data_IF_507739693325
#
_entry.id   IF_507739693325
#
_cell.length_a   1.000
_cell.length_b   1.000
_cell.length_c   1.000
_cell.angle_alpha   90.00
_cell.angle_beta   90.00
_cell.angle_gamma   90.00
#
_symmetry.space_group_name_H-M   'P 1'
#
loop_
_entity.id
_entity.type
_entity.pdbx_description
1 polymer ?
#
# COMPACT_ATOMS: atom_id res chain seq x y z
N UNK A 1 -6.71 -25.77 -2.39
CA UNK A 1 -6.63 -25.34 -3.12
C UNK A 1 -4.79 -25.19 -3.00
N UNK A 2 -3.70 -25.09 -4.22
CA UNK A 2 -2.47 -24.96 -3.64
C UNK A 2 -2.27 -23.93 -2.71
N UNK A 3 -1.42 -24.22 -1.59
CA UNK A 3 -1.09 -22.78 -0.51
C UNK A 3 0.54 -21.65 -1.83
N UNK A 4 0.20 -20.45 -1.26
CA UNK A 4 0.66 -19.88 -1.66
C UNK A 4 2.26 -19.23 -0.59
N UNK A 5 3.31 -18.27 -1.41
CA UNK A 5 4.31 -18.15 -0.77
C UNK A 5 4.41 -16.47 -1.16
N UNK A 6 4.52 -16.43 -0.20
CA UNK A 6 4.34 -14.26 -0.36
C UNK A 6 5.94 -14.25 0.63
N UNK A 7 6.41 -12.96 -0.55
CA UNK A 7 7.40 -12.81 0.48
C UNK A 7 6.45 -10.66 0.68
N UNK A 8 7.27 -10.71 1.72
CA UNK A 8 7.02 -9.14 2.42
C UNK A 8 8.00 -8.61 2.11
N UNK A 9 8.21 -7.12 1.69
CA UNK A 9 9.52 -6.22 1.78
C UNK A 9 8.90 -5.19 2.02
N UNK A 10 10.24 -4.80 3.40
CA UNK A 10 10.15 -3.67 3.94
C UNK A 10 9.23 -4.09 5.40
N UNK A 11 9.75 -4.12 6.49
CA UNK A 11 9.31 -4.75 7.60
C UNK A 11 9.26 -3.51 8.79
N UNK A 12 9.54 -2.35 8.58
CA UNK A 12 9.15 -0.99 9.49
C UNK A 12 7.80 -0.96 9.72
N UNK A 13 6.76 -0.92 9.03
CA UNK A 13 5.38 -1.03 9.44
C UNK A 13 5.35 -2.39 8.96
N UNK A 14 5.79 -3.21 7.90
CA UNK A 14 5.43 -4.66 7.26
C UNK A 14 5.43 -5.63 8.21
N UNK A 15 6.23 -5.28 9.92
CA UNK A 15 6.40 -6.54 10.88
C UNK A 15 4.81 -6.78 11.32
N UNK A 16 4.09 -5.91 11.15
CA UNK A 16 2.18 -6.47 11.40
C UNK A 16 1.76 -7.24 10.70
N UNK A 17 2.00 -6.94 9.20
CA UNK A 17 1.27 -8.36 8.77
C UNK A 17 2.35 -9.67 8.10
N UNK A 18 3.72 -9.74 9.27
CA UNK A 18 3.93 -10.85 9.11
C UNK A 18 3.25 -12.24 9.62
N UNK A 19 2.80 -11.71 10.67
CA UNK A 19 1.58 -12.35 11.69
C UNK A 19 1.14 -13.23 11.46
N UNK A 20 0.20 -11.97 10.52
CA UNK A 20 -0.80 -11.99 9.45
C UNK A 20 -0.97 -13.60 8.58
N UNK A 21 0.33 -13.16 7.81
CA UNK A 21 0.73 -14.69 6.70
C UNK A 21 0.89 -15.81 7.32
N UNK A 22 1.61 -15.58 8.31
CA UNK A 22 2.05 -16.78 8.87
C UNK A 22 1.15 -17.48 9.23
N UNK A 23 -0.20 -17.31 9.86
CA UNK A 23 -1.19 -17.66 10.41
C UNK A 23 -2.69 -17.66 9.20
N UNK A 24 -2.58 -17.48 7.98
CA UNK A 24 -3.35 -17.38 7.14
C UNK A 24 -3.48 -19.00 6.47
N UNK A 25 -4.51 -19.29 6.56
CA UNK A 25 -4.38 -20.95 6.03
C UNK A 25 -4.13 -21.44 4.79
N UNK A 26 -4.17 -20.37 3.85
CA UNK A 26 -3.86 -20.49 2.57
C UNK A 26 -2.28 -20.06 1.83
N UNK A 27 -1.60 -19.81 2.97
CA UNK A 27 -0.18 -19.38 3.02
C UNK A 27 0.72 -20.61 3.46
N UNK A 28 1.70 -21.45 3.01
CA UNK A 28 2.71 -21.86 3.01
C UNK A 28 4.07 -21.28 3.91
N UNK A 29 4.25 -20.48 2.88
CA UNK A 29 5.93 -19.78 3.77
C UNK A 29 6.06 -18.35 2.95
N UNK A 30 6.50 -18.31 4.18
CA UNK A 30 6.36 -16.22 4.54
C UNK A 30 8.13 -16.27 4.16
N UNK A 31 8.49 -15.27 3.50
CA UNK A 31 9.83 -14.45 2.77
C UNK A 31 9.34 -13.29 3.62
N UNK A 32 10.58 -12.70 4.09
CA UNK A 32 10.68 -11.26 4.46
C UNK A 32 12.18 -10.85 3.59
N UNK A 33 12.23 -9.48 3.76
CA UNK A 33 13.00 -8.43 2.79
C UNK A 33 13.51 -7.04 3.53
N UNK A 34 14.13 -6.81 4.27
CA UNK A 34 14.57 -5.85 4.57
C UNK A 34 15.87 -5.20 4.45
N UNK A 35 16.61 -3.96 4.19
CA UNK A 35 17.87 -3.61 3.83
C UNK A 35 18.53 -3.60 5.76
N UNK A 36 17.33 -3.28 6.55
CA UNK A 36 17.98 -3.07 8.43
C UNK A 36 18.04 -4.64 8.69
N UNK A 37 18.65 -4.92 8.83
CA UNK A 37 19.14 -6.37 9.63
C UNK A 37 18.54 -6.91 11.36
N UNK A 38 18.22 -5.30 11.80
CA UNK A 38 18.09 -5.72 13.06
C UNK A 38 15.74 -6.18 12.41
N UNK A 39 15.62 -5.19 11.65
CA UNK A 39 14.26 -5.93 11.68
C UNK A 39 14.14 -7.30 10.97
N UNK A 40 15.09 -7.48 10.50
CA UNK A 40 15.08 -9.09 9.64
C UNK A 40 15.46 -9.73 11.43
N UNK A 41 16.25 -9.54 12.43
CA UNK A 41 16.32 -10.36 13.32
C UNK A 41 14.61 -10.43 14.11
N UNK A 42 14.56 -9.37 14.16
CA UNK A 42 12.87 -9.37 14.69
C UNK A 42 11.74 -10.08 14.19
N UNK A 43 11.75 -10.29 12.85
CA UNK A 43 10.97 -11.16 12.16
C UNK A 43 11.60 -12.36 12.48
N UNK A 44 12.57 -12.78 12.55
CA UNK A 44 13.42 -14.53 12.68
C UNK A 44 12.65 -14.60 13.98
N UNK A 45 13.37 -14.04 15.35
CA UNK A 45 12.93 -14.43 16.48
C UNK A 45 11.38 -14.18 16.76
N UNK A 46 10.67 -13.55 16.55
CA UNK A 46 9.39 -13.51 17.08
C UNK A 46 8.35 -13.93 16.16
N UNK A 47 9.02 -14.46 14.72
CA UNK A 47 7.40 -15.15 14.13
C UNK A 47 8.58 -16.36 13.45
N UNK A 48 9.58 -16.67 14.09
CA UNK A 48 10.82 -17.89 13.71
C UNK A 48 10.63 -18.38 12.08
N UNK A 49 10.24 -16.92 11.27
CA UNK A 49 10.86 -16.96 10.31
C UNK A 49 12.69 -17.79 9.94
N UNK A 50 12.98 -18.68 8.80
CA UNK A 50 14.10 -19.17 9.19
C UNK A 50 15.21 -18.48 8.30
N UNK A 51 16.92 -18.86 8.53
CA UNK A 51 17.77 -17.60 7.80
C UNK A 51 17.45 -17.58 5.89
N UNK A 52 17.23 -18.66 5.66
CA UNK A 52 17.13 -18.87 4.25
C UNK A 52 16.29 -18.20 3.58
N UNK A 53 15.25 -17.64 4.34
CA UNK A 53 13.70 -16.95 3.89
C UNK A 53 13.80 -15.30 4.12
N UNK A 54 14.79 -15.06 4.41
CA UNK A 54 15.74 -13.48 5.37
C UNK A 54 16.06 -12.98 4.13
N UNK A 55 16.33 -11.68 3.53
CA UNK A 55 16.91 -10.89 2.27
C UNK A 55 16.98 -9.58 2.37
N UNK A 56 18.34 -8.93 1.92
CA UNK A 56 18.30 -7.45 2.15
C UNK A 56 17.95 -7.04 0.72
N UNK A 57 17.69 -7.64 -0.06
CA UNK A 57 17.57 -7.11 -1.65
C UNK A 57 16.09 -7.66 -2.11
N UNK A 58 15.09 -6.81 -2.59
CA UNK A 58 14.02 -7.54 -3.23
C UNK A 58 14.48 -8.26 -4.33
N UNK A 59 15.42 -8.11 -5.55
CA UNK A 59 15.61 -8.93 -5.94
C UNK A 59 15.87 -10.47 -5.69
N UNK A 60 17.00 -10.94 -4.67
CA UNK A 60 16.44 -12.41 -4.32
C UNK A 60 15.42 -12.99 -3.93
N UNK A 61 13.96 -12.23 -3.55
CA UNK A 61 13.56 -12.96 -3.44
C UNK A 61 12.38 -13.14 -4.85
N UNK A 62 12.59 -12.33 -5.73
CA UNK A 62 12.00 -12.32 -7.25
C UNK A 62 12.50 -13.65 -8.10
N UNK A 63 14.44 -13.78 -7.75
CA UNK A 63 14.85 -14.76 -8.51
C UNK A 63 14.24 -16.47 -8.03
N UNK A 64 13.32 -16.69 -7.21
CA UNK A 64 13.05 -17.80 -6.53
C UNK A 64 11.77 -18.07 -7.14
N UNK A 65 11.59 -19.28 -7.44
CA UNK A 65 10.21 -19.21 -8.92
C UNK A 65 9.29 -19.89 -7.72
N UNK A 66 9.68 -20.30 -6.61
CA UNK A 66 8.18 -20.74 -5.95
C UNK A 66 7.42 -19.61 -4.59
N UNK A 67 8.03 -18.69 -4.92
CA UNK A 67 7.39 -16.99 -4.27
C UNK A 67 6.18 -17.14 -5.34
N UNK A 68 5.37 -16.98 -5.30
CA UNK A 68 4.05 -16.87 -5.58
C UNK A 68 3.53 -14.88 -6.00
N UNK A 69 3.85 -14.38 -4.66
CA UNK A 69 3.21 -13.02 -4.49
C UNK A 69 4.49 -12.16 -3.82
N UNK A 70 4.44 -10.80 -3.89
CA UNK A 70 5.16 -9.98 -3.54
C UNK A 70 4.15 -9.15 -2.72
N UNK A 71 4.27 -8.66 -1.45
CA UNK A 71 3.81 -7.28 -0.53
C UNK A 71 5.05 -6.10 -0.48
N UNK A 72 4.73 -5.23 -1.14
CA UNK A 72 5.70 -4.08 -0.69
C UNK A 72 5.02 -2.88 -0.22
N UNK A 73 6.08 -2.89 1.13
CA UNK A 73 5.56 -2.00 2.02
C UNK A 73 6.83 -1.14 2.74
N UNK A 74 7.08 -0.74 1.60
CA UNK A 74 8.49 0.65 0.89
C UNK A 74 8.02 1.76 1.34
N UNK A 75 9.14 2.80 1.55
CA UNK A 75 8.82 4.13 0.90
C UNK A 75 8.26 4.33 -0.18
N UNK A 76 6.91 5.01 -0.25
CA UNK A 76 6.57 5.67 -1.27
C UNK A 76 7.28 5.69 -2.42
N UNK A 77 8.14 6.63 -2.88
CA UNK A 77 8.87 6.78 -3.59
C UNK A 77 9.45 5.48 -4.32
N UNK A 78 9.32 3.92 -3.74
CA UNK A 78 9.71 2.79 -4.52
C UNK A 78 8.85 1.68 -4.65
N UNK A 79 7.69 2.57 -4.45
CA UNK A 79 6.38 1.58 -5.00
C UNK A 79 6.08 1.42 -6.48
N UNK A 80 6.08 1.99 -7.29
CA UNK A 80 5.79 2.18 -8.42
C UNK A 80 7.80 1.29 -9.09
N UNK A 81 8.31 1.83 -8.81
CA UNK A 81 9.43 0.92 -9.60
C UNK A 81 10.03 -0.62 -8.84
N UNK A 82 9.37 -1.22 -8.00
CA UNK A 82 9.28 -2.34 -6.89
C UNK A 82 8.19 -2.98 -7.74
N UNK A 83 6.63 -2.48 -8.11
CA UNK A 83 5.81 -2.82 -8.49
C UNK A 83 5.62 -3.18 -9.75
N UNK A 84 6.62 -2.83 -10.37
CA UNK A 84 6.52 -3.03 -12.03
C UNK A 84 7.60 -4.00 -12.00
N UNK A 85 9.12 -4.21 -11.46
CA UNK A 85 9.78 -5.43 -11.21
C UNK A 85 9.05 -6.76 -10.44
N UNK A 86 8.73 -6.37 -9.40
CA UNK A 86 7.49 -7.48 -9.10
C UNK A 86 6.71 -8.03 -10.30
N UNK A 87 5.38 -7.31 -10.75
CA UNK A 87 5.16 -8.11 -12.05
C UNK A 87 5.82 -8.50 -13.20
N UNK A 88 7.03 -8.01 -13.78
CA UNK A 88 7.73 -8.07 -14.49
C UNK A 88 8.53 -9.72 -14.55
N UNK A 89 8.56 -10.00 -12.98
CA UNK A 89 8.84 -11.19 -12.37
C UNK A 89 8.03 -12.50 -12.68
N UNK A 90 6.85 -12.03 -12.99
CA UNK A 90 6.01 -13.10 -13.33
C UNK A 90 5.58 -13.13 -12.11
N UNK A 91 5.27 -12.22 -10.82
CA UNK A 91 4.34 -12.70 -9.13
C UNK A 91 3.45 -11.77 -9.26
N UNK A 92 2.59 -12.21 -8.34
CA UNK A 92 1.35 -11.49 -7.70
C UNK A 92 2.10 -9.72 -7.02
N UNK A 93 1.23 -9.37 -7.18
CA UNK A 93 2.13 -7.58 -6.57
C UNK A 93 0.49 -7.33 -5.31
N UNK A 94 1.23 -7.21 -4.47
CA UNK A 94 0.14 -6.04 -3.73
C UNK A 94 1.25 -4.92 -3.02
N UNK A 95 0.89 -3.79 -3.05
CA UNK A 95 1.58 -2.54 -2.78
C UNK A 95 0.58 -1.99 -2.04
N UNK A 96 1.32 -1.10 -0.42
CA UNK A 96 0.86 -0.42 0.26
C UNK A 96 0.88 1.36 -0.57
N UNK A 97 -0.69 1.65 -0.04
CA UNK A 97 -0.66 3.43 -0.74
C UNK A 97 0.36 4.49 0.54
N UNK A 98 0.83 5.35 -1.32
CA UNK A 98 0.38 5.18 -2.61
C UNK A 98 0.68 4.20 -3.73
N UNK A 99 0.07 4.39 -4.61
CA UNK A 99 0.44 3.11 -5.87
C UNK A 99 1.81 3.81 -6.44
N UNK A 100 1.84 5.38 -6.42
CA UNK A 100 3.00 5.80 -7.31
C UNK A 100 2.81 7.56 -6.86
N UNK A 101 3.47 8.26 -7.36
CA UNK A 101 3.63 9.02 -6.98
C UNK A 101 3.78 10.09 -8.20
N UNK A 102 3.34 9.67 -9.53
CA UNK A 102 3.38 10.52 -11.12
C UNK A 102 2.27 9.51 -11.68
N UNK A 103 1.85 10.25 -12.69
CA UNK A 103 0.85 9.69 -13.81
C UNK A 103 1.57 8.73 -14.32
N UNK A 104 2.72 8.97 -14.26
CA UNK A 104 3.88 7.79 -15.92
C UNK A 104 3.51 7.17 -15.31
N UNK A 105 3.97 6.67 -13.28
CA UNK A 105 4.11 5.47 -12.75
C UNK A 105 2.88 4.88 -12.71
N UNK A 106 1.84 5.13 -12.44
CA UNK A 106 0.26 4.92 -12.73
C UNK A 106 0.70 3.50 -13.86
N UNK A 107 1.14 4.28 -14.97
CA UNK A 107 0.47 3.74 -16.02
C UNK A 107 1.68 2.41 -16.30
N UNK A 108 2.94 3.08 -15.25
CA UNK A 108 3.66 1.60 -15.62
C UNK A 108 3.72 0.30 -14.95
N UNK A 109 2.72 0.91 -13.75
CA UNK A 109 2.08 -0.11 -13.54
C UNK A 109 0.73 -0.86 -13.81
N UNK A 110 0.02 -0.19 -14.86
CA UNK A 110 -0.85 -0.78 -15.14
C UNK A 110 -0.47 -1.62 -16.37
N UNK A 111 0.34 -1.33 -17.31
CA UNK A 111 1.17 -1.49 -18.57
C UNK A 111 1.71 -3.02 -17.86
N UNK A 112 2.53 -3.35 -16.67
CA UNK A 112 3.70 -4.28 -16.38
C UNK A 112 2.20 -5.36 -15.85
N UNK A 113 1.19 -4.84 -15.26
CA UNK A 113 0.27 -5.90 -14.87
C UNK A 113 -0.54 -6.65 -15.73
N UNK A 114 -0.89 -5.77 -17.21
CA UNK A 114 -1.57 -6.06 -18.35
C UNK A 114 -0.25 -7.06 -18.75
N UNK A 115 1.02 -6.83 -19.14
CA UNK A 115 1.96 -7.88 -19.85
C UNK A 115 1.68 -8.93 -19.11
N UNK A 116 2.12 -8.96 -17.54
CA UNK A 116 2.55 -10.42 -16.64
C UNK A 116 1.26 -11.15 -16.99
N UNK A 117 0.27 -10.44 -16.70
CA UNK A 117 -0.82 -11.20 -16.50
C UNK A 117 -1.14 -11.58 -14.78
N UNK A 118 -0.61 -11.12 -14.24
CA UNK A 118 -0.70 -10.99 -12.64
C UNK A 118 -1.58 -10.37 -11.66
N UNK A 119 -1.89 -10.71 -10.70
CA UNK A 119 -2.78 -9.63 -10.12
C UNK A 119 -2.28 -8.45 -9.69
N UNK A 120 -2.60 -7.29 -9.48
CA UNK A 120 -2.08 -6.06 -8.80
C UNK A 120 -3.02 -5.51 -7.75
N UNK A 121 -2.83 -5.35 -6.50
CA UNK A 121 -3.49 -5.34 -5.39
C UNK A 121 -2.75 -3.89 -4.86
N UNK A 122 -3.76 -3.10 -5.12
CA UNK A 122 -3.73 -1.45 -4.27
C UNK A 122 -4.58 -1.93 -2.67
N UNK A 123 -3.71 -1.59 -1.61
CA UNK A 123 -3.79 -2.58 -0.13
C UNK A 123 -4.37 -1.16 0.38
N UNK A 124 -5.51 -0.45 0.05
CA UNK A 124 -6.26 0.71 0.49
C UNK A 124 -6.92 -0.35 1.92
N UNK A 125 -6.21 0.05 3.08
CA UNK A 125 -6.86 -0.24 4.44
C UNK A 125 -8.19 0.08 4.59
N UNK A 126 -8.96 1.27 4.71
CA UNK A 126 -9.90 2.17 5.21
C UNK A 126 -11.49 1.47 4.89
N UNK A 127 -11.19 0.92 3.29
CA UNK A 127 -12.36 0.35 2.70
C UNK A 127 -12.67 -1.45 3.70
N UNK A 128 -11.42 -1.74 4.41
CA UNK A 128 -11.92 -3.23 5.32
C UNK A 128 -11.77 -2.72 6.62
N UNK A 129 -12.00 -1.25 6.98
CA UNK A 129 -12.35 -1.08 8.17
C UNK A 129 -13.47 -1.51 8.99
N UNK A 130 -14.20 -2.49 9.70
CA UNK A 130 -15.66 -2.89 10.36
C UNK A 130 -16.28 -1.58 10.40
N UNK A 131 -16.46 -0.33 10.96
CA UNK A 131 -17.64 1.18 10.53
C UNK A 131 -17.61 0.91 9.01
N UNK A 132 -16.40 1.10 8.26
CA UNK A 132 -16.87 1.23 6.89
C UNK A 132 -17.42 -0.12 6.12
N UNK A 133 -17.28 -1.24 6.69
CA UNK A 133 -18.03 -2.45 6.27
C UNK A 133 -19.29 -2.27 6.39
N UNK A 134 -19.90 -1.60 7.88
CA UNK A 134 -20.87 -1.61 8.79
C UNK A 134 -21.91 -1.05 7.68
N UNK A 135 -21.20 0.85 7.67
CA UNK A 135 -22.25 1.66 6.68
C UNK A 135 -22.92 0.92 5.14
N UNK A 136 -21.35 0.03 4.57
CA UNK A 136 -21.60 -0.45 3.42
C UNK A 136 -22.72 -1.37 3.21
N UNK A 137 -22.85 -2.00 4.20
CA UNK A 137 -24.27 -2.98 4.77
C UNK A 137 -25.07 -2.80 4.74
N UNK A 138 -25.70 -1.48 5.78
CA UNK A 138 -26.83 -0.63 5.64
C UNK A 138 -27.14 -0.19 4.37
N UNK A 139 -26.22 0.33 3.40
CA UNK A 139 -26.26 0.85 2.09
C UNK A 139 -26.69 -0.29 1.15
N UNK A 140 -26.94 -1.28 1.30
CA UNK A 140 -27.06 -2.67 0.83
C UNK A 140 -28.57 -2.90 1.27
N UNK A 141 -28.83 -2.76 2.34
CA UNK A 141 -29.95 -3.01 2.49
C UNK A 141 -31.22 -1.76 2.60
N UNK A 142 -30.65 -0.67 1.94
CA UNK A 142 -31.57 0.24 1.45
C UNK A 142 -32.07 0.97 3.05
N UNK A 143 -30.68 0.89 3.74
CA UNK A 143 -31.60 1.43 5.38
C UNK A 143 -30.93 2.81 5.36
N UNK A 144 -29.96 3.50 4.61
CA UNK A 144 -29.60 4.69 4.12
C UNK A 144 -30.39 5.45 3.16
N UNK A 145 -31.35 5.10 2.52
CA UNK A 145 -31.88 5.44 1.04
C UNK A 145 -30.78 6.04 -0.07
N UNK A 146 -31.12 6.61 -0.60
CA UNK A 146 -29.94 7.67 -1.79
C UNK A 146 -29.24 7.90 -1.17
N UNK A 147 -28.39 7.55 -2.19
CA UNK A 147 -26.48 8.75 -1.53
C UNK A 147 -26.70 10.04 -2.20
N UNK A 148 -26.59 11.00 -1.48
CA UNK A 148 -27.17 12.16 -2.12
C UNK A 148 -26.13 12.87 -2.09
N UNK A 149 -24.97 12.84 -0.75
CA UNK A 149 -23.72 13.62 -0.54
C UNK A 149 -23.08 12.85 0.37
N UNK A 150 -21.86 12.61 0.47
CA UNK A 150 -20.58 12.73 1.36
C UNK A 150 -19.70 13.10 1.65
N UNK A 151 -19.25 12.88 2.74
CA UNK A 151 -18.10 13.56 3.49
C UNK A 151 -17.11 12.37 4.14
N UNK A 152 -15.59 12.42 3.63
CA UNK A 152 -14.84 11.89 4.57
C UNK A 152 -13.71 12.54 4.76
N UNK A 153 -13.11 12.05 6.28
CA UNK A 153 -12.15 13.15 6.27
C UNK A 153 -10.60 11.95 6.95
N UNK A 154 -9.72 12.12 6.78
CA UNK A 154 -8.64 11.15 7.53
C UNK A 154 -7.42 12.39 7.67
N UNK A 155 -7.19 12.09 8.99
CA UNK A 155 -6.48 12.86 10.19
C UNK A 155 -5.22 11.80 10.58
N UNK A 156 -4.42 11.70 10.55
CA UNK A 156 -3.20 11.04 11.20
C UNK A 156 -2.08 11.54 12.03
N UNK A 157 -2.01 11.14 12.90
CA UNK A 157 -0.47 11.42 13.65
C UNK A 157 0.30 10.95 13.20
N UNK A 158 1.57 12.02 13.12
CA UNK A 158 3.00 10.80 12.20
C UNK A 158 4.21 11.53 12.84
N UNK A 159 3.33 12.01 14.21
CA UNK A 159 4.95 11.96 15.14
C UNK A 159 5.62 10.72 15.24
N UNK A 160 6.74 10.84 15.43
CA UNK A 160 7.70 9.45 15.36
C UNK A 160 7.26 8.48 14.06
N UNK A 161 7.49 9.04 12.69
CA UNK A 161 7.04 8.08 11.61
C UNK A 161 8.52 8.46 11.36
N UNK A 162 8.66 7.27 10.52
CA UNK A 162 10.07 7.20 9.52
C UNK A 162 10.11 8.84 9.02
N UNK A 163 11.23 9.64 8.67
CA UNK A 163 11.99 10.84 8.07
C UNK A 163 10.90 11.00 6.54
N UNK A 164 10.88 10.03 5.87
CA UNK A 164 10.69 9.62 4.68
C UNK A 164 9.36 10.18 4.49
N UNK A 165 8.40 10.62 5.55
CA UNK A 165 6.83 10.71 5.50
C UNK A 165 6.79 12.05 6.01
N UNK A 166 8.08 12.81 6.68
CA UNK A 166 8.08 14.22 7.24
C UNK A 166 7.57 14.77 5.85
N UNK A 167 6.50 15.60 6.02
CA UNK A 167 6.37 17.04 5.23
C UNK A 167 5.65 16.45 3.05
N UNK A 168 5.37 15.03 3.69
CA UNK A 168 4.58 14.38 2.53
C UNK A 168 3.73 15.11 2.46
N UNK A 169 3.09 15.40 0.93
CA UNK A 169 2.33 16.24 0.11
C UNK A 169 0.43 15.33 0.65
N UNK A 170 0.07 15.96 1.46
CA UNK A 170 -1.53 15.02 1.61
C UNK A 170 -2.05 14.63 0.17
N UNK A 171 -2.20 15.51 -0.75
CA UNK A 171 -2.65 15.15 -1.84
C UNK A 171 -2.11 14.14 -2.83
N UNK A 172 -0.86 13.79 -2.17
CA UNK A 172 -0.31 12.47 -2.93
C UNK A 172 -0.58 11.27 -1.95
N UNK A 173 -1.37 11.09 -0.77
CA UNK A 173 -1.80 10.33 -0.22
C UNK A 173 -3.56 10.75 0.43
N UNK A 174 -4.22 10.77 -0.75
CA UNK A 174 -5.60 11.03 -0.03
C UNK A 174 -6.43 9.37 -0.27
N UNK A 175 -6.06 8.76 -0.42
CA UNK A 175 -6.92 7.70 -0.59
C UNK A 175 -7.84 6.75 0.74
N UNK A 176 -7.35 7.29 2.00
CA UNK A 176 -7.91 6.57 2.94
C UNK A 176 -9.21 7.43 3.23
N UNK A 177 -8.99 8.86 2.48
CA UNK A 177 -9.99 9.80 2.34
C UNK A 177 -11.47 9.30 1.06
N UNK A 178 -10.61 9.14 0.25
CA UNK A 178 -11.12 8.77 -0.68
C UNK A 178 -11.90 7.71 -1.61
N UNK A 179 -11.07 6.82 -1.07
CA UNK A 179 -11.61 5.25 -1.16
C UNK A 179 -13.17 4.89 -0.78
N UNK A 180 -13.32 5.04 0.82
CA UNK A 180 -14.31 4.91 0.95
C UNK A 180 -15.36 5.73 0.31
N UNK A 181 -15.59 6.78 -0.35
CA UNK A 181 -16.58 7.65 -0.29
C UNK A 181 -17.01 6.75 -1.97
N UNK A 182 -15.69 6.55 -2.67
CA UNK A 182 -15.77 6.11 -4.38
C UNK A 182 -16.57 4.48 -4.69
N UNK A 183 -16.31 3.61 -3.00
CA UNK A 183 -16.68 2.32 -2.66
C UNK A 183 -17.96 2.74 -2.79
N UNK A 184 -18.77 3.40 -1.89
CA UNK A 184 -20.12 3.51 -1.37
C UNK A 184 -20.97 3.94 -2.91
N UNK A 185 -20.44 5.05 -3.86
CA UNK A 185 -21.21 5.99 -4.74
C UNK A 185 -20.82 4.23 -5.65
N UNK A 186 -19.68 3.61 -5.82
CA UNK A 186 -19.97 2.35 -6.98
C UNK A 186 -19.54 2.62 -8.28
N UNK A 187 -19.13 4.07 -8.65
CA UNK A 187 -18.86 4.51 -10.03
C UNK A 187 -17.52 5.47 -9.49
N UNK A 188 -16.86 5.88 -10.73
CA UNK A 188 -15.97 6.80 -10.51
C UNK A 188 -16.32 8.79 -10.57
N UNK A 189 -15.39 8.96 -10.16
CA UNK A 189 -16.11 10.85 -10.46
C UNK A 189 -16.44 11.24 -11.64
N UNK A 190 -17.33 11.82 -11.82
CA UNK A 190 -17.25 12.78 -13.35
C UNK A 190 -16.12 13.44 -13.59
N UNK A 191 -16.20 14.67 -12.56
CA UNK A 191 -14.94 15.49 -12.08
C UNK A 191 -14.30 15.44 -10.96
N UNK A 192 -12.93 16.04 -10.70
CA UNK A 192 -12.21 15.88 -9.92
C UNK A 192 -11.55 17.45 -9.56
N UNK A 193 -12.00 17.91 -8.07
CA UNK A 193 -11.34 19.08 -7.84
C UNK A 193 -10.54 19.63 -7.03
N UNK A 194 -9.14 19.25 -7.08
CA UNK A 194 -8.10 19.00 -5.61
C UNK A 194 -7.59 20.41 -5.50
N UNK A 195 -7.63 20.85 -4.24
CA UNK A 195 -7.02 22.30 -3.78
C UNK A 195 -6.11 21.92 -2.10
N UNK A 196 -4.96 22.38 -2.13
CA UNK A 196 -4.25 22.53 -1.40
C UNK A 196 -4.35 24.00 -0.52
N UNK A 197 -3.75 24.19 0.87
CA UNK A 197 -3.53 25.47 1.49
C UNK A 197 -2.14 26.67 0.68
N UNK A 198 -2.04 25.64 -0.12
CA UNK A 198 -0.55 26.81 -0.72
C UNK A 198 0.03 27.13 0.06
N UNK A 199 0.08 26.77 1.00
CA UNK A 199 1.57 27.06 2.16
C UNK A 199 2.52 25.69 1.99
N UNK A 200 3.40 25.99 1.96
CA UNK A 200 4.53 25.25 1.92
C UNK A 200 5.70 25.28 2.69
N UNK A 201 6.24 24.57 3.88
CA UNK A 201 7.13 25.07 4.38
C UNK A 201 8.14 24.59 4.11
N UNK A 202 8.62 26.13 3.81
CA UNK A 202 10.11 25.94 3.05
C UNK A 202 11.57 24.93 3.25
N UNK A 203 11.38 24.37 4.45
CA UNK A 203 12.75 23.58 5.11
C UNK A 203 12.12 22.19 4.00
N UNK A 204 10.90 21.67 3.30
CA UNK A 204 10.16 21.00 3.15
C UNK A 204 9.96 21.01 1.78
N UNK A 205 9.57 22.01 1.10
CA UNK A 205 9.36 22.49 -0.17
C UNK A 205 10.26 21.24 -1.33
N UNK A 206 11.80 21.61 -1.15
CA UNK A 206 13.02 20.93 -1.94
C UNK A 206 12.71 19.69 -2.06
N UNK A 207 12.20 19.04 -0.78
CA UNK A 207 11.92 17.71 -0.88
C UNK A 207 10.97 16.71 -1.56
N UNK A 208 9.82 17.05 -1.49
CA UNK A 208 8.83 16.65 -2.72
C UNK A 208 8.46 17.91 -4.14
N UNK A 209 8.94 18.65 -4.33
CA UNK A 209 8.88 19.45 -5.38
C UNK A 209 7.42 19.99 -5.27
N UNK A 210 6.54 19.98 -4.44
CA UNK A 210 5.21 20.10 -4.28
C UNK A 210 4.71 21.33 -3.79
N UNK A 211 4.51 22.57 -4.27
CA UNK A 211 3.82 23.66 -3.66
C UNK A 211 2.23 23.70 -3.14
N UNK A 212 1.61 22.32 -3.09
CA UNK A 212 0.20 22.14 -2.07
C UNK A 212 0.51 21.13 -0.94
N UNK A 213 1.45 21.18 -0.20
CA UNK A 213 2.32 20.41 1.09
C UNK A 213 1.06 20.15 1.68
N UNK A 214 0.00 20.68 2.28
CA UNK A 214 -1.25 20.81 3.00
C UNK A 214 -2.59 20.83 2.71
N UNK A 215 -3.40 20.10 2.84
CA UNK A 215 -5.06 20.22 2.98
C UNK A 215 -5.13 20.27 4.38
N UNK A 216 -5.99 21.77 4.38
CA UNK A 216 -6.74 21.45 5.83
C UNK A 216 -7.99 21.24 5.79
#
# INVERSE_FOLDING_TARGET
>A
MKKLNVALVGLSFGLEFVAIYCKHPDIDKVYVVDKNEKLLNIAKERYSIPDERCFTDLQDVLDIPEIDAVHLVTPPATHAPFSVRVLNAGKHCGCTIPMGMSIQELNDIIAARKASGKNYMFMETTIFQREFLYIQELYKKDELGRLQYMTCAHYQDMEGWPEYWEGFPPLMHPTHAVAPCLMLAGHLPDKVYARGSGKVRKELADKYGCPFAYIY
#
